data_IF_258645380063
#
_entry.id   IF_258645380063
#
_cell.length_a   1.000
_cell.length_b   1.000
_cell.length_c   1.000
_cell.angle_alpha   90.00
_cell.angle_beta   90.00
_cell.angle_gamma   90.00
#
_symmetry.space_group_name_H-M   'P 1'
#
loop_
_entity.id
_entity.type
_entity.pdbx_description
1 polymer ?
#
# COMPACT_ATOMS: atom_id res chain seq x y z
N UNK A 1 -3.27 -3.74 -30.34
CA UNK A 1 -4.08 -4.22 -29.20
C UNK A 1 -3.20 -3.76 -27.54
N UNK A 2 -4.10 -2.63 -27.19
CA UNK A 2 -3.06 -2.55 -25.37
C UNK A 2 -3.28 -3.38 -24.39
N UNK A 3 -2.51 -3.98 -23.82
CA UNK A 3 -2.47 -5.51 -22.79
C UNK A 3 -2.78 -4.61 -21.63
N UNK A 4 -3.43 -5.01 -20.47
CA UNK A 4 -3.66 -4.90 -19.76
C UNK A 4 -2.59 -4.72 -18.58
N UNK A 5 -2.68 -3.24 -18.19
CA UNK A 5 -1.39 -3.52 -16.72
C UNK A 5 -1.68 -3.33 -15.51
N UNK A 6 -1.91 -4.52 -14.87
CA UNK A 6 -1.92 -4.41 -13.70
C UNK A 6 -0.75 -4.69 -12.45
N UNK A 7 -1.10 -3.90 -11.66
CA UNK A 7 0.11 -3.29 -10.58
C UNK A 7 -0.65 -3.75 -9.54
N UNK A 8 -0.29 -4.72 -8.50
CA UNK A 8 -0.66 -5.86 -7.58
C UNK A 8 0.15 -5.28 -6.18
N UNK A 9 -1.06 -4.58 -5.52
CA UNK A 9 -0.65 -4.13 -4.60
C UNK A 9 -0.63 -5.01 -3.36
N UNK A 10 0.33 -5.63 -2.44
CA UNK A 10 0.29 -5.77 -1.20
C UNK A 10 0.00 -5.10 0.49
N UNK A 11 -1.46 -5.47 1.01
CA UNK A 11 -1.63 -4.50 2.30
C UNK A 11 -1.22 -5.84 3.15
N UNK A 12 -1.61 -5.26 4.61
CA UNK A 12 -1.38 -6.20 5.57
C UNK A 12 -2.43 -6.85 5.78
N UNK A 13 -3.35 -6.85 5.45
CA UNK A 13 -4.80 -7.84 5.51
C UNK A 13 -5.29 -8.33 4.17
N UNK A 14 -4.98 -7.74 3.35
CA UNK A 14 -5.52 -7.09 1.80
C UNK A 14 -4.97 -7.13 0.70
N UNK A 15 -4.92 -7.28 -0.23
CA UNK A 15 -4.04 -6.65 -1.55
C UNK A 15 -5.46 -5.97 -2.59
N UNK A 16 -4.65 -5.16 -3.02
CA UNK A 16 -5.54 -3.89 -4.39
C UNK A 16 -4.91 -4.46 -5.57
N UNK A 17 -5.04 -4.54 -6.48
CA UNK A 17 -4.73 -4.37 -8.04
C UNK A 17 -5.35 -3.07 -9.02
N UNK A 18 -4.34 -2.20 -9.30
CA UNK A 18 -4.82 -1.23 -9.68
C UNK A 18 -4.33 -1.33 -11.55
N UNK A 19 -5.16 -1.00 -12.42
CA UNK A 19 -5.46 -1.14 -13.70
C UNK A 19 -4.45 0.13 -14.29
N UNK A 20 -3.35 -0.02 -14.81
CA UNK A 20 -2.47 1.26 -14.73
C UNK A 20 -3.35 2.38 -16.03
N UNK A 21 -3.48 1.94 -17.28
CA UNK A 21 -3.74 1.71 -18.51
C UNK A 21 -5.54 1.93 -18.76
N UNK A 22 -6.36 1.47 -18.03
CA UNK A 22 -7.80 1.29 -18.00
C UNK A 22 -8.21 2.11 -18.94
N UNK A 23 -7.70 3.40 -19.26
CA UNK A 23 -8.42 4.53 -20.63
C UNK A 23 -7.77 3.88 -21.40
N UNK A 24 -6.84 3.15 -21.53
CA UNK A 24 -6.14 2.34 -23.31
C UNK A 24 -7.17 1.41 -23.60
N UNK A 25 -7.75 0.46 -22.91
CA UNK A 25 -8.38 -0.34 -23.10
C UNK A 25 -9.65 -0.64 -23.60
N UNK A 26 -9.92 -1.25 -24.69
CA UNK A 26 -11.31 -1.36 -25.21
C UNK A 26 -12.03 -1.98 -24.19
N UNK A 27 -13.25 -1.53 -24.80
CA UNK A 27 -14.52 -1.47 -23.67
C UNK A 27 -14.81 -3.03 -23.13
N UNK A 28 -14.53 -3.85 -24.82
CA UNK A 28 -14.72 -5.58 -24.44
C UNK A 28 -13.34 -6.01 -23.60
N UNK A 29 -12.24 -5.13 -23.06
CA UNK A 29 -11.51 -5.80 -22.17
C UNK A 29 -11.70 -5.13 -21.30
N UNK A 30 -12.38 -4.18 -21.43
CA UNK A 30 -12.79 -3.66 -19.36
C UNK A 30 -13.72 -4.80 -19.31
N UNK A 31 -14.81 -5.07 -19.30
CA UNK A 31 -15.81 -6.24 -19.40
C UNK A 31 -15.26 -7.11 -19.28
N UNK A 32 -14.16 -8.12 -19.55
CA UNK A 32 -13.63 -8.79 -19.15
C UNK A 32 -12.81 -8.91 -17.65
N UNK A 33 -12.16 -8.00 -17.91
CA UNK A 33 -11.94 -7.55 -16.41
C UNK A 33 -12.79 -7.71 -15.59
N UNK A 34 -13.93 -7.16 -15.50
CA UNK A 34 -15.27 -6.81 -14.50
C UNK A 34 -15.83 -8.24 -14.61
N UNK A 35 -15.91 -9.14 -15.48
CA UNK A 35 -16.19 -10.54 -15.36
C UNK A 35 -15.20 -11.33 -14.30
N UNK A 36 -13.71 -11.12 -14.74
CA UNK A 36 -13.04 -11.73 -14.03
C UNK A 36 -13.27 -11.40 -12.51
N UNK A 37 -13.50 -10.20 -12.66
CA UNK A 37 -13.26 -9.48 -10.54
C UNK A 37 -14.78 -10.39 -9.87
N UNK A 38 -16.01 -9.93 -11.29
CA UNK A 38 -17.19 -11.01 -10.41
C UNK A 38 -17.21 -12.26 -10.62
N UNK A 39 -16.75 -13.01 -11.23
CA UNK A 39 -16.59 -14.77 -11.02
C UNK A 39 -15.72 -14.92 -9.92
N UNK A 40 -14.58 -14.12 -9.57
CA UNK A 40 -13.99 -14.38 -7.89
C UNK A 40 -14.89 -13.42 -6.98
N UNK A 41 -16.35 -13.19 -7.16
CA UNK A 41 -16.61 -12.41 -6.00
C UNK A 41 -15.69 -11.19 -5.34
N UNK A 42 -15.08 -10.57 -6.26
CA UNK A 42 -14.22 -9.34 -6.08
C UNK A 42 -15.06 -8.21 -6.60
N UNK A 43 -14.48 -7.22 -5.82
CA UNK A 43 -14.88 -5.81 -6.42
C UNK A 43 -14.24 -4.92 -7.10
N UNK A 44 -14.75 -4.24 -8.18
CA UNK A 44 -13.73 -3.54 -9.27
C UNK A 44 -14.80 -2.04 -8.97
N UNK A 45 -13.73 -1.24 -8.62
CA UNK A 45 -13.69 0.26 -8.86
C UNK A 45 -13.16 1.26 -9.97
N UNK A 46 -14.87 1.45 -10.42
CA UNK A 46 -14.04 2.42 -11.79
C UNK A 46 -13.72 3.91 -11.17
N UNK A 47 -13.85 4.46 -10.47
CA UNK A 47 -13.44 5.69 -9.51
C UNK A 47 -11.83 5.91 -9.32
N UNK A 48 -11.04 4.83 -8.53
CA UNK A 48 -9.92 4.39 -8.46
C UNK A 48 -9.48 3.95 -9.35
N UNK A 49 -9.51 3.52 -10.66
CA UNK A 49 -9.64 2.76 -11.63
C UNK A 49 -8.67 0.63 -10.50
N UNK A 50 -9.35 0.26 -9.35
CA UNK A 50 -8.53 -0.61 -8.58
C UNK A 50 -9.69 -1.79 -8.37
N UNK A 51 -9.11 -2.91 -8.40
CA UNK A 51 -10.06 -3.92 -7.69
C UNK A 51 -9.19 -4.81 -7.44
N UNK A 52 -10.15 -5.75 -6.73
CA UNK A 52 -9.57 -6.49 -5.45
C UNK A 52 -10.60 -8.38 -5.90
N UNK A 53 -9.79 -8.92 -5.04
CA UNK A 53 -11.18 -10.30 -5.33
C UNK A 53 -10.67 -11.18 -3.31
N UNK A 54 -12.21 -11.87 -3.56
CA UNK A 54 -12.20 -12.17 -2.10
C UNK A 54 -11.19 -13.56 -1.65
N UNK A 55 -10.98 -13.89 -2.28
CA UNK A 55 -9.27 -14.83 -2.40
C UNK A 55 -8.15 -14.21 -2.15
N UNK A 56 -7.53 -14.49 -0.35
CA UNK A 56 -5.89 -13.75 -0.44
C UNK A 56 -5.25 -14.95 -1.06
N UNK A 57 -4.86 -14.22 -2.02
CA UNK A 57 -3.47 -14.57 -2.55
C UNK A 57 -2.42 -13.72 -3.10
N UNK A 58 -1.02 -14.77 -2.91
CA UNK A 58 0.08 -14.40 -2.94
C UNK A 58 0.31 -13.56 -4.95
N UNK A 59 1.24 -12.70 -4.88
CA UNK A 59 1.44 -12.30 -6.48
C UNK A 59 1.55 -13.27 -7.34
N UNK A 60 2.45 -13.88 -7.24
CA UNK A 60 2.80 -15.34 -7.64
C UNK A 60 1.60 -16.08 -8.53
N UNK A 61 0.76 -15.79 -7.50
CA UNK A 61 -1.09 -17.01 -7.43
C UNK A 61 -1.77 -16.39 -8.20
N UNK A 62 -1.79 -14.50 -8.06
CA UNK A 62 -2.58 -13.62 -8.74
C UNK A 62 -2.19 -13.80 -10.76
N UNK A 63 -1.15 -13.71 -10.81
CA UNK A 63 -0.26 -14.21 -11.89
C UNK A 63 -0.55 -15.59 -12.90
N UNK A 64 -0.92 -16.19 -11.41
CA UNK A 64 -1.21 -17.77 -12.23
C UNK A 64 -2.14 -17.72 -12.81
N UNK A 65 -3.60 -17.04 -12.02
CA UNK A 65 -4.65 -16.90 -12.39
C UNK A 65 -5.50 -16.13 -13.37
N UNK A 66 -4.43 -14.80 -13.31
CA UNK A 66 -4.67 -14.24 -14.69
C UNK A 66 -4.52 -15.02 -15.94
N UNK A 67 -3.66 -15.75 -16.06
CA UNK A 67 -2.93 -17.01 -16.75
C UNK A 67 -3.62 -17.94 -17.46
N UNK A 68 -4.11 -18.36 -16.03
CA UNK A 68 -5.14 -19.37 -16.64
C UNK A 68 -6.57 -18.88 -16.72
N UNK A 69 -6.78 -18.16 -16.87
CA UNK A 69 -8.49 -17.38 -17.23
C UNK A 69 -7.98 -16.86 -18.76
N UNK A 70 -6.87 -17.28 -19.34
CA UNK A 70 -6.59 -16.45 -20.81
C UNK A 70 -6.36 -14.56 -21.15
N UNK A 71 -6.57 -14.02 -19.75
CA UNK A 71 -6.38 -12.72 -20.16
C UNK A 71 -4.75 -12.49 -19.92
N UNK A 72 -4.65 -11.82 -21.51
CA UNK A 72 -3.13 -11.38 -21.51
C UNK A 72 -3.05 -9.85 -21.16
N UNK A 73 -2.67 -9.94 -19.97
CA UNK A 73 -2.22 -8.97 -19.00
C UNK A 73 -0.49 -9.25 -18.65
N UNK A 74 0.08 -8.01 -18.63
CA UNK A 74 1.26 -7.72 -18.23
C UNK A 74 1.20 -7.23 -16.63
N UNK A 75 1.59 -8.08 -15.72
CA UNK A 75 1.28 -7.72 -13.92
C UNK A 75 2.75 -7.37 -13.58
N UNK A 76 2.95 -6.29 -12.81
CA UNK A 76 3.99 -6.06 -11.49
C UNK A 76 3.27 -5.84 -10.39
N UNK A 77 4.08 -6.49 -9.25
CA UNK A 77 4.43 -6.04 -8.01
C UNK A 77 4.82 -4.93 -7.68
N UNK A 78 4.29 -3.95 -6.86
CA UNK A 78 4.41 -3.03 -5.92
C UNK A 78 4.11 -2.96 -5.05
N UNK A 79 5.65 -3.74 -4.18
CA UNK A 79 5.66 -3.26 -2.51
C UNK A 79 5.79 -1.95 -2.37
N UNK A 80 4.42 -1.46 -1.44
CA UNK A 80 4.77 0.05 -0.61
C UNK A 80 5.82 -0.56 0.45
N UNK A 81 6.45 0.52 0.84
CA UNK A 81 7.47 0.44 2.06
C UNK A 81 6.98 0.54 2.86
N UNK A 82 6.85 -0.60 3.77
CA UNK A 82 6.17 0.10 4.86
C UNK A 82 6.96 0.53 5.98
N UNK A 83 6.53 2.21 5.93
CA UNK A 83 7.49 2.68 6.96
C UNK A 83 7.03 1.94 8.21
N UNK A 84 7.80 1.79 8.92
CA UNK A 84 7.79 1.05 10.19
C UNK A 84 7.67 1.97 10.85
N UNK A 85 6.34 1.86 11.70
CA UNK A 85 5.80 3.28 12.80
C UNK A 85 6.92 3.03 14.22
N UNK A 86 8.07 3.97 14.01
CA UNK A 86 8.94 3.82 15.38
C UNK A 86 7.82 4.16 16.39
N UNK A 87 7.83 3.60 17.31
CA UNK A 87 7.53 3.66 18.75
C UNK A 87 8.52 3.74 19.47
N UNK A 88 7.95 4.72 20.49
CA UNK A 88 8.07 5.21 21.61
C UNK A 88 8.98 3.84 22.71
N UNK A 89 10.00 3.69 23.23
CA UNK A 89 10.22 2.15 24.09
C UNK A 89 10.16 2.63 26.06
N UNK A 90 10.00 3.94 25.86
CA UNK A 90 10.49 4.44 27.45
C UNK A 90 9.39 5.40 27.91
N UNK A 91 9.69 5.94 29.32
CA UNK A 91 9.11 7.33 29.47
C UNK A 91 7.59 7.04 29.92
N UNK A 92 6.59 8.14 29.81
CA UNK A 92 5.11 8.13 29.81
C UNK A 92 4.79 8.02 28.53
N UNK A 93 5.13 8.08 27.41
CA UNK A 93 4.34 7.86 25.99
C UNK A 93 4.96 6.31 25.88
N UNK A 94 5.36 5.50 26.43
CA UNK A 94 5.81 3.80 26.25
C UNK A 94 4.85 3.27 25.02
N UNK A 95 4.35 2.97 23.90
CA UNK A 95 3.98 2.03 23.09
C UNK A 95 3.29 3.33 22.00
N UNK A 96 3.39 4.59 22.26
CA UNK A 96 3.11 5.74 21.27
C UNK A 96 3.93 5.38 19.90
N UNK A 97 3.26 5.75 19.22
CA UNK A 97 4.56 6.41 17.82
C UNK A 97 4.82 7.53 17.86
N UNK A 98 6.00 8.19 17.23
CA UNK A 98 6.21 9.13 17.03
C UNK A 98 5.40 10.12 16.30
N UNK A 99 4.83 9.94 15.61
CA UNK A 99 3.81 10.36 15.17
C UNK A 99 2.74 11.37 16.02
N UNK A 100 2.79 11.13 17.17
CA UNK A 100 1.32 10.93 18.42
C UNK A 100 1.79 11.89 19.21
N UNK A 101 3.09 11.98 19.52
CA UNK A 101 3.32 12.80 20.32
C UNK A 101 3.65 13.88 20.36
N UNK A 102 3.65 14.49 21.36
CA UNK A 102 3.19 16.30 21.69
C UNK A 102 4.71 17.11 20.90
N UNK A 103 4.43 17.94 20.22
CA UNK A 103 5.36 18.62 20.46
C UNK A 103 6.49 19.27 21.09
N UNK A 104 5.92 19.57 22.45
CA UNK A 104 6.65 19.92 23.90
C UNK A 104 7.71 18.85 23.85
N UNK A 105 6.86 17.83 23.70
CA UNK A 105 7.70 16.19 23.98
C UNK A 105 8.74 15.80 23.16
N UNK A 106 8.30 16.04 22.15
CA UNK A 106 9.41 15.91 20.71
C UNK A 106 10.60 16.79 20.78
N UNK A 107 9.94 18.27 21.36
CA UNK A 107 11.25 19.01 21.75
C UNK A 107 11.92 18.72 22.89
N UNK A 108 11.27 18.14 23.83
CA UNK A 108 12.24 17.98 25.19
C UNK A 108 13.19 16.65 24.86
N UNK A 109 12.49 15.54 23.87
CA UNK A 109 13.38 14.32 23.51
C UNK A 109 14.58 14.79 22.55
N UNK A 110 14.43 15.87 21.81
CA UNK A 110 15.57 16.06 21.03
C UNK A 110 16.89 16.77 21.88
N UNK A 111 16.63 17.30 23.02
CA UNK A 111 17.60 18.09 23.38
C UNK A 111 17.88 17.38 24.95
N UNK A 112 17.11 15.87 25.23
CA UNK A 112 17.43 15.28 26.36
C UNK A 112 18.02 14.06 25.97
N UNK A 113 17.31 13.57 25.37
CA UNK A 113 17.77 12.19 24.80
C UNK A 113 18.74 11.74 24.14
N UNK A 114 19.65 11.01 24.72
CA UNK A 114 21.26 10.01 23.93
C UNK A 114 20.86 8.84 23.23
N UNK A 115 20.36 8.43 23.23
CA UNK A 115 19.93 6.86 22.74
C UNK A 115 19.83 6.92 21.29
N UNK A 116 20.01 5.80 21.00
CA UNK A 116 20.26 5.29 19.42
C UNK A 116 18.84 5.85 18.81
N UNK A 117 17.50 6.05 19.56
CA UNK A 117 16.49 6.22 18.97
C UNK A 117 15.92 8.09 18.42
N UNK A 118 17.43 8.53 19.05
CA UNK A 118 17.46 10.06 18.88
C UNK A 118 17.63 10.60 17.19
N UNK A 119 17.62 10.12 16.08
CA UNK A 119 17.46 10.10 14.81
C UNK A 119 15.98 9.96 14.08
N UNK A 120 15.11 8.95 14.97
CA UNK A 120 14.00 9.14 14.44
C UNK A 120 12.96 10.70 15.15
N UNK A 121 13.13 10.79 16.14
CA UNK A 121 12.95 11.96 16.81
C UNK A 121 13.18 12.80 16.10
N UNK A 122 14.40 12.81 15.33
CA UNK A 122 14.63 14.27 14.62
C UNK A 122 14.28 14.65 13.29
N UNK A 123 13.90 13.34 12.81
CA UNK A 123 13.34 13.00 11.52
C UNK A 123 12.01 13.74 11.71
N UNK A 124 11.22 12.97 12.67
CA UNK A 124 10.15 13.88 13.02
C UNK A 124 9.73 15.19 13.14
N UNK A 125 10.25 15.70 14.02
CA UNK A 125 10.64 17.18 14.21
C UNK A 125 10.87 17.97 12.93
N UNK A 126 11.81 17.19 11.53
CA UNK A 126 11.75 18.19 10.80
C UNK A 126 10.61 17.56 9.27
N UNK A 127 9.77 16.08 9.91
CA UNK A 127 8.79 16.30 9.08
C UNK A 127 7.38 17.09 9.24
N UNK A 128 7.89 17.58 10.89
CA UNK A 128 6.54 18.63 11.30
C UNK A 128 6.93 20.40 10.63
N UNK A 129 8.26 20.49 10.54
CA UNK A 129 8.79 21.54 10.58
C UNK A 129 8.33 22.22 11.37
N UNK A 130 9.20 21.53 12.96
CA UNK A 130 8.85 22.34 14.60
C UNK A 130 10.09 22.92 14.57
N UNK A 131 11.59 23.13 13.13
CA UNK A 131 12.25 24.05 13.15
C UNK A 131 11.96 24.95 11.62
#
# INVERSE_FOLDING_TARGET
>A
MSKPLFLFTKLTNSYRVYVQNLESLTVAQIQEIELFVKQRKGIFDFSSYTFSIQKRVAFYEFVSLVKHLGIDAICKENSIPQEKKHRISFGQYKGMCYFELPDTYLLWLSNNYRGPEKEFVIQEIQKRKLF
#
